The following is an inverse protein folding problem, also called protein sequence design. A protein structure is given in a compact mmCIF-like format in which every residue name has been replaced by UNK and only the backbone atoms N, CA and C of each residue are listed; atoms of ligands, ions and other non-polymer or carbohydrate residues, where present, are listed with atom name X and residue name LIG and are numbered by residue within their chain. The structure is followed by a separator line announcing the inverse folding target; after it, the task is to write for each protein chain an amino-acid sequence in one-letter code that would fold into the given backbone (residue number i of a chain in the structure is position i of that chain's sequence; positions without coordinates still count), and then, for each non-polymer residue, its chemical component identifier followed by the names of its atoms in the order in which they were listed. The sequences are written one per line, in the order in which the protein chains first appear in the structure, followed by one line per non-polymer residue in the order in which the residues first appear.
data_IF_642235710951
#
_entry.id   IF_642235710951
#
_cell.length_a   1.000
_cell.length_b   1.000
_cell.length_c   1.000
_cell.angle_alpha   90.00
_cell.angle_beta   90.00
_cell.angle_gamma   90.00
#
_symmetry.space_group_name_H-M   'P 1'
#
loop_
_entity.id
_entity.type
_entity.pdbx_description
1 polymer ?
#
# COMPACT_ATOMS: atom_id res chain seq x y z
N UNK A 1 -4.56 26.36 -18.40
CA UNK A 1 -4.72 25.95 -16.96
C UNK A 1 -3.04 25.22 -16.53
N UNK A 2 -2.58 25.44 -15.49
CA UNK A 2 -1.44 24.97 -15.01
C UNK A 2 -1.48 23.37 -14.66
N UNK A 3 -0.32 22.23 -14.84
CA UNK A 3 -0.68 21.05 -14.39
C UNK A 3 0.60 21.02 -12.75
N UNK A 4 0.48 20.21 -12.30
CA UNK A 4 1.67 19.86 -10.95
C UNK A 4 2.98 20.05 -11.86
N UNK A 5 3.31 19.21 -12.81
CA UNK A 5 4.26 18.85 -14.08
C UNK A 5 4.63 20.15 -14.53
N UNK A 6 4.11 20.85 -15.05
CA UNK A 6 4.27 22.36 -15.49
C UNK A 6 5.32 23.68 -13.93
N UNK A 7 4.43 23.08 -12.86
CA UNK A 7 4.78 23.99 -11.83
C UNK A 7 6.20 23.51 -11.77
N UNK A 8 5.96 22.04 -11.77
CA UNK A 8 7.87 21.45 -10.93
C UNK A 8 8.76 21.72 -12.12
N UNK A 9 8.34 21.68 -13.44
CA UNK A 9 9.43 22.29 -14.60
C UNK A 9 9.89 23.51 -14.32
N UNK A 10 8.97 24.60 -14.14
CA UNK A 10 8.59 26.21 -13.86
C UNK A 10 10.19 25.88 -12.58
N UNK A 11 10.12 25.52 -11.82
CA UNK A 11 10.31 25.47 -10.02
C UNK A 11 11.88 25.29 -10.67
N UNK A 12 11.74 23.84 -11.44
CA UNK A 12 13.41 23.24 -11.47
C UNK A 12 13.17 22.26 -10.39
N UNK A 13 11.85 21.90 -10.02
CA UNK A 13 12.19 20.43 -9.24
C UNK A 13 11.37 19.83 -9.79
N UNK A 14 11.31 18.56 -8.87
CA UNK A 14 10.62 17.04 -8.92
C UNK A 14 9.11 17.04 -9.18
N UNK A 15 8.08 16.72 -9.63
CA UNK A 15 6.88 16.42 -8.90
C UNK A 15 6.49 16.20 -7.74
N UNK A 16 7.38 15.09 -7.18
CA UNK A 16 7.45 15.45 -5.38
C UNK A 16 7.25 16.30 -4.53
N UNK A 17 8.53 16.97 -4.86
CA UNK A 17 9.01 18.11 -4.23
C UNK A 17 7.86 19.25 -4.41
N UNK A 18 6.56 19.68 -5.57
CA UNK A 18 5.89 20.65 -5.20
C UNK A 18 4.78 19.87 -4.38
N UNK A 19 4.16 18.75 -4.67
CA UNK A 19 3.54 17.70 -3.32
C UNK A 19 4.06 17.85 -2.18
N UNK A 20 5.10 18.31 -1.77
CA UNK A 20 5.79 17.76 -0.46
C UNK A 20 5.20 19.75 -0.22
N UNK A 21 5.84 21.11 -1.13
CA UNK A 21 5.07 22.15 -1.00
C UNK A 21 3.40 22.15 -0.72
N UNK A 22 2.67 21.67 -1.26
CA UNK A 22 1.00 21.82 -1.60
C UNK A 22 0.37 20.91 -0.07
N UNK A 23 1.49 19.73 0.24
CA UNK A 23 0.43 19.18 1.36
C UNK A 23 1.36 19.28 2.30
N UNK A 24 2.17 20.05 2.99
CA UNK A 24 3.56 20.33 3.93
C UNK A 24 3.99 18.79 4.46
N UNK A 25 3.82 17.95 4.11
CA UNK A 25 4.37 16.97 4.53
C UNK A 25 5.70 15.94 4.34
N UNK A 26 6.66 17.17 4.21
CA UNK A 26 7.95 17.08 4.27
C UNK A 26 9.12 18.67 4.55
N UNK A 27 9.87 18.28 5.15
CA UNK A 27 10.90 19.54 4.87
C UNK A 27 11.24 19.77 3.62
N UNK A 28 11.31 21.28 2.87
CA UNK A 28 11.57 21.98 2.28
C UNK A 28 11.88 23.37 2.35
N UNK A 29 13.02 23.64 2.15
CA UNK A 29 13.68 24.67 2.47
C UNK A 29 13.01 25.75 2.48
N UNK A 30 12.66 27.38 3.31
CA UNK A 30 11.73 27.98 2.81
C UNK A 30 11.61 28.98 1.67
N UNK A 31 12.89 28.97 0.85
CA UNK A 31 13.61 29.55 -0.42
C UNK A 31 12.54 28.68 -1.20
N UNK A 32 13.00 27.60 -1.37
CA UNK A 32 12.14 26.70 -2.22
C UNK A 32 10.46 26.92 -1.93
N UNK A 33 9.94 26.98 -1.19
CA UNK A 33 8.56 26.43 -0.89
C UNK A 33 8.00 28.24 -1.50
N UNK A 34 8.54 28.96 -1.39
CA UNK A 34 8.30 30.67 -1.36
C UNK A 34 8.32 30.48 -2.97
N UNK A 35 9.42 30.23 -3.41
CA UNK A 35 9.08 30.18 -5.16
C UNK A 35 8.21 29.06 -5.80
N UNK A 36 7.90 28.05 -5.36
CA UNK A 36 6.82 27.33 -6.17
C UNK A 36 5.54 27.49 -5.33
N UNK A 37 5.40 27.81 -4.35
CA UNK A 37 3.90 28.81 -3.96
C UNK A 37 3.56 30.33 -4.96
N UNK A 38 4.81 31.33 -5.25
CA UNK A 38 4.40 32.06 -6.10
C UNK A 38 4.27 31.36 -7.49
N UNK A 39 5.17 30.44 -7.66
CA UNK A 39 4.56 29.78 -9.29
C UNK A 39 3.04 29.37 -9.13
N UNK A 40 2.59 28.45 -8.17
CA UNK A 40 1.38 28.15 -8.05
C UNK A 40 0.51 29.29 -7.86
N UNK A 41 0.58 30.50 -7.31
CA UNK A 41 -0.51 31.80 -7.19
C UNK A 41 -0.41 31.99 -8.73
N UNK A 42 0.83 32.15 -9.16
CA UNK A 42 0.62 32.83 -10.69
C UNK A 42 0.08 31.90 -11.89
N UNK A 43 0.19 30.52 -11.77
CA UNK A 43 -0.66 29.66 -12.71
C UNK A 43 -2.41 29.21 -12.27
N UNK A 44 -2.44 29.92 -11.51
CA UNK A 44 -4.15 29.77 -11.07
C UNK A 44 -4.52 28.28 -10.76
N UNK A 45 -2.81 27.48 -10.42
CA UNK A 45 -3.42 26.49 -9.72
C UNK A 45 -4.46 26.51 -8.83
N UNK A 46 -3.73 26.99 -7.06
CA UNK A 46 -4.33 27.35 -5.98
C UNK A 46 -6.02 27.13 -6.27
N UNK A 47 -6.67 28.31 -7.52
CA UNK A 47 -7.97 28.53 -7.87
C UNK A 47 -8.47 26.98 -7.88
N UNK A 48 -7.71 26.02 -8.94
CA UNK A 48 -7.65 25.22 -9.79
C UNK A 48 -8.45 23.99 -8.43
N UNK A 49 -7.41 24.00 -7.14
CA UNK A 49 -7.65 22.96 -6.09
C UNK A 49 -8.91 23.55 -4.84
N UNK A 50 -9.10 25.06 -4.96
CA UNK A 50 -9.75 25.74 -3.99
C UNK A 50 -11.31 25.53 -4.92
N UNK A 51 -11.23 25.53 -5.89
CA UNK A 51 -12.60 25.14 -6.94
C UNK A 51 -12.96 23.53 -6.22
N UNK A 52 -12.65 22.96 -6.91
CA UNK A 52 -12.52 21.12 -6.63
C UNK A 52 -12.84 20.89 -5.42
N UNK A 53 -12.09 22.00 -4.32
CA UNK A 53 -12.33 21.40 -3.15
C UNK A 53 -13.95 22.29 -2.28
N UNK A 54 -14.12 23.29 -2.84
CA UNK A 54 -15.74 24.00 -3.49
C UNK A 54 -16.71 23.45 -3.67
N UNK A 55 -16.46 22.70 -4.93
CA UNK A 55 -17.31 21.95 -5.71
C UNK A 55 -17.28 20.63 -4.48
N UNK A 56 -17.05 20.32 -3.91
CA UNK A 56 -16.92 19.23 -2.91
C UNK A 56 -17.70 19.58 -1.82
N UNK A 57 -17.70 21.07 -1.29
CA UNK A 57 -18.44 21.06 -0.30
C UNK A 57 -19.83 21.31 -0.32
N UNK A 58 -20.38 21.62 -1.99
CA UNK A 58 -21.68 22.37 -2.46
C UNK A 58 -22.76 20.88 -2.01
N UNK A 59 -22.69 20.02 -1.61
CA UNK A 59 -23.81 19.48 -1.39
C UNK A 59 -23.84 18.41 -2.16
N UNK A 60 -23.19 17.63 -2.91
CA UNK A 60 -23.13 16.51 -3.57
C UNK A 60 -22.06 15.23 -3.17
N UNK A 61 -23.12 14.25 -2.53
CA UNK A 61 -22.10 13.10 -2.10
C UNK A 61 -20.54 12.77 -2.22
N UNK A 62 -19.72 13.34 -1.56
CA UNK A 62 -18.42 13.22 -1.20
C UNK A 62 -17.75 11.72 -0.92
N UNK A 63 -17.25 11.21 -2.25
CA UNK A 63 -16.91 9.07 -1.21
C UNK A 63 -15.33 9.79 -1.27
N UNK A 64 -14.60 8.48 -0.28
CA UNK A 64 -13.75 8.08 0.34
C UNK A 64 -13.60 6.68 -0.66
N UNK A 65 -12.59 6.30 -1.17
CA UNK A 65 -12.50 5.03 -1.94
C UNK A 65 -11.75 4.14 -1.41
N UNK A 66 -11.73 2.69 -0.42
CA UNK A 66 -10.44 1.83 -0.11
C UNK A 66 -10.56 1.09 -2.01
N UNK A 67 -8.90 0.86 -1.96
CA UNK A 67 -8.24 0.51 -3.27
C UNK A 67 -7.24 -0.66 -2.56
N UNK A 68 -8.60 -1.69 -2.78
CA UNK A 68 -7.14 -3.08 -2.02
C UNK A 68 -7.31 -4.19 -2.99
N UNK A 69 -6.18 -5.57 -2.55
CA UNK A 69 -5.95 -6.20 -3.56
C UNK A 69 -6.97 -7.39 -3.46
N UNK A 70 -7.34 -7.56 -2.15
CA UNK A 70 -8.69 -8.57 -1.28
C UNK A 70 -9.39 -7.90 -0.35
N UNK A 71 -10.73 -8.25 -0.18
CA UNK A 71 -11.77 -8.39 0.96
C UNK A 71 -11.64 -9.59 1.89
N UNK A 72 -10.48 -10.45 1.39
CA UNK A 72 -10.39 -11.71 2.44
C UNK A 72 -9.97 -11.69 3.69
N UNK A 73 -8.97 -10.76 3.56
CA UNK A 73 -8.09 -10.81 4.40
C UNK A 73 -8.88 -10.00 6.04
N UNK A 74 -8.37 -10.51 7.31
CA UNK A 74 -8.86 -9.48 8.36
C UNK A 74 -8.50 -8.80 8.38
N UNK A 75 -7.27 -8.15 7.91
CA UNK A 75 -7.12 -6.81 7.84
C UNK A 75 -7.80 -6.02 7.10
N UNK A 76 -7.55 -6.07 5.84
CA UNK A 76 -8.19 -5.18 4.54
C UNK A 76 -10.08 -5.23 5.25
N UNK A 77 -10.51 -6.32 5.33
CA UNK A 77 -12.11 -6.50 6.21
C UNK A 77 -11.97 -5.14 7.30
N UNK A 78 -11.28 -5.48 8.11
CA UNK A 78 -11.02 -4.48 9.73
C UNK A 78 -11.11 -3.25 9.03
N UNK A 79 -10.24 -2.85 8.37
CA UNK A 79 -9.99 -1.94 7.49
C UNK A 79 -11.14 -0.82 7.14
N UNK A 80 -11.52 -1.66 6.07
CA UNK A 80 -12.60 -1.38 5.56
C UNK A 80 -13.98 -0.94 6.68
N UNK A 81 -14.45 -1.64 7.40
CA UNK A 81 -15.55 -1.61 8.58
C UNK A 81 -15.05 -0.08 9.26
N UNK A 82 -13.68 0.14 9.84
CA UNK A 82 -13.09 1.32 10.72
C UNK A 82 -13.12 2.08 9.44
N UNK A 83 -12.92 2.13 8.58
CA UNK A 83 -13.11 3.49 7.65
C UNK A 83 -14.28 3.74 6.88
N UNK A 84 -14.89 3.20 6.99
CA UNK A 84 -16.64 2.86 6.75
C UNK A 84 -17.24 3.85 7.16
N UNK A 85 -17.20 3.27 9.41
CA UNK A 85 -17.23 3.81 10.25
C UNK A 85 -16.89 5.17 10.51
N UNK A 86 -15.66 5.74 10.08
CA UNK A 86 -15.43 7.02 10.43
C UNK A 86 -15.92 8.01 9.06
N UNK A 87 -15.75 7.44 8.19
CA UNK A 87 -16.20 8.21 6.76
C UNK A 87 -17.33 9.03 7.23
N UNK A 88 -18.56 7.86 7.28
CA UNK A 88 -19.86 7.92 7.36
C UNK A 88 -20.24 9.03 8.70
N UNK A 89 -19.35 8.82 9.95
CA UNK A 89 -19.62 10.08 10.95
C UNK A 89 -19.07 11.23 10.43
N UNK A 90 -18.44 11.17 9.73
CA UNK A 90 -17.68 12.86 8.87
C UNK A 90 -18.80 12.90 8.29
N UNK A 91 -19.96 12.78 7.29
CA UNK A 91 -20.66 12.93 6.26
C UNK A 91 -20.27 12.55 5.48
N UNK A 92 -18.90 11.80 4.79
CA UNK A 92 -18.29 11.45 3.91
C UNK A 92 -19.68 9.56 2.96
N UNK A 93 -19.36 9.13 2.12
CA UNK A 93 -20.05 8.01 1.42
C UNK A 93 -18.60 7.35 1.44
N UNK A 94 -18.16 5.82 1.99
CA UNK A 94 -17.27 4.96 1.40
C UNK A 94 -17.33 3.84 0.73
N UNK A 95 -16.69 4.03 0.18
CA UNK A 95 -16.66 2.81 -1.06
C UNK A 95 -15.59 1.91 -1.25
N UNK A 96 -15.76 0.44 -1.50
CA UNK A 96 -14.48 -0.55 -1.49
C UNK A 96 -14.16 -1.18 -2.86
N UNK A 97 -12.93 -0.76 -3.76
CA UNK A 97 -12.76 -1.28 -4.72
C UNK A 97 -11.75 -2.41 -4.69
N UNK A 98 -11.63 -3.57 -5.31
CA UNK A 98 -11.19 -5.16 -4.86
C UNK A 98 -9.70 -4.87 -6.58
N UNK A 99 -8.96 -5.36 -6.22
CA UNK A 99 -8.08 -4.92 -7.53
C UNK A 99 -7.51 -6.50 -7.87
N UNK A 100 -8.01 -7.54 -7.17
CA UNK A 100 -7.04 -9.03 -7.33
C UNK A 100 -5.81 -9.28 -7.63
N UNK A 101 -4.73 -8.18 -6.57
CA UNK A 101 -3.52 -8.14 -6.50
C UNK A 101 -3.20 -7.74 -8.80
N UNK A 102 -3.77 -7.53 -9.47
CA UNK A 102 -3.80 -7.09 -10.95
C UNK A 102 -3.87 -5.71 -11.00
N UNK A 103 -2.91 -5.33 -11.54
CA UNK A 103 -2.04 -3.91 -11.94
C UNK A 103 -2.75 -3.35 -12.86
N UNK A 104 -3.36 -3.57 -14.36
CA UNK A 104 -4.01 -2.98 -14.77
C UNK A 104 -5.46 -2.88 -14.89
N UNK A 105 -6.09 -3.93 -13.76
CA UNK A 105 -7.58 -3.93 -13.24
C UNK A 105 -7.34 -2.05 -11.85
N UNK A 106 -6.39 -2.61 -11.38
CA UNK A 106 -6.07 -0.82 -10.11
C UNK A 106 -5.82 0.25 -11.21
N UNK A 107 -5.16 0.11 -12.18
CA UNK A 107 -4.76 1.37 -13.24
C UNK A 107 -6.42 1.49 -13.56
N UNK A 108 -7.22 0.56 -14.08
CA UNK A 108 -8.81 1.14 -14.75
C UNK A 108 -9.78 1.68 -13.37
N UNK A 109 -9.66 1.22 -12.22
CA UNK A 109 -10.19 1.52 -10.76
C UNK A 109 -9.56 3.07 -10.97
N UNK A 110 -8.57 3.20 -10.56
CA UNK A 110 -8.15 4.40 -10.31
C UNK A 110 -8.10 5.87 -11.50
N UNK A 111 -8.29 5.16 -12.83
CA UNK A 111 -8.11 5.93 -13.47
C UNK A 111 -9.68 6.71 -13.43
N UNK A 112 -11.02 6.02 -13.29
CA UNK A 112 -12.19 5.46 -13.38
C UNK A 112 -12.41 6.83 -11.98
N UNK A 113 -12.10 6.34 -11.04
CA UNK A 113 -11.63 7.21 -9.51
C UNK A 113 -11.50 8.74 -9.81
N UNK A 114 -10.37 8.91 -10.58
CA UNK A 114 -9.89 10.04 -10.87
C UNK A 114 -10.66 10.91 -11.89
N UNK A 115 -11.78 10.55 -12.42
CA UNK A 115 -12.48 11.31 -13.71
C UNK A 115 -13.56 11.05 -13.19
N UNK A 116 -14.15 10.80 -12.00
CA UNK A 116 -15.57 11.04 -10.68
C UNK A 116 -15.39 12.28 -10.41
N UNK A 117 -16.17 13.16 -10.49
CA UNK A 117 -16.05 14.38 -10.09
C UNK A 117 -16.16 14.38 -7.71
N UNK A 118 -16.81 13.07 -7.63
CA UNK A 118 -17.14 12.78 -6.25
C UNK A 118 -16.19 12.08 -5.35
N UNK A 119 -15.14 11.49 -5.97
CA UNK A 119 -14.31 10.97 -5.31
C UNK A 119 -13.23 12.48 -4.74
N UNK A 120 -13.14 12.45 -3.72
CA UNK A 120 -12.02 13.62 -2.58
C UNK A 120 -11.00 12.65 -1.62
N UNK A 121 -10.89 11.19 -2.10
CA UNK A 121 -9.39 10.93 -1.26
C UNK A 121 -9.79 8.76 -1.43
N UNK A 122 -8.69 8.47 -1.64
CA UNK A 122 -8.07 7.24 -2.01
C UNK A 122 -7.23 6.84 -0.37
N UNK A 123 -8.05 5.66 -0.06
CA UNK A 123 -7.13 4.47 0.46
C UNK A 123 -6.44 3.28 -0.62
N UNK A 124 -5.18 3.32 -0.71
CA UNK A 124 -4.79 2.20 -1.59
C UNK A 124 -3.43 1.77 -1.21
N UNK A 125 -3.81 0.18 -1.06
CA UNK A 125 -2.76 -0.73 -1.00
C UNK A 125 -2.09 -1.33 -2.77
N UNK A 126 -1.22 -0.37 -3.31
CA UNK A 126 -0.58 -0.56 -4.65
C UNK A 126 -0.22 -2.07 -4.64
N UNK A 127 -0.57 -2.57 -5.86
CA UNK A 127 -0.01 -3.44 -7.07
C UNK A 127 1.13 -3.88 -7.39
N UNK A 128 1.59 -2.29 -7.55
CA UNK A 128 3.58 -1.77 -7.73
C UNK A 128 4.06 -1.26 -6.42
N UNK A 129 5.22 -1.25 -6.59
CA UNK A 129 5.79 -0.22 -5.68
C UNK A 129 6.34 1.20 -6.84
N UNK A 130 6.35 0.87 -8.16
CA UNK A 130 7.08 1.28 -8.74
C UNK A 130 6.22 2.85 -9.20
N UNK A 131 7.11 4.07 -8.58
CA UNK A 131 6.33 4.89 -8.46
C UNK A 131 5.79 5.55 -10.15
N UNK A 132 6.46 5.01 -11.33
CA UNK A 132 6.35 5.60 -12.67
C UNK A 132 4.86 4.84 -12.65
N UNK A 133 4.45 4.15 -12.07
CA UNK A 133 3.05 3.29 -12.52
C UNK A 133 1.82 4.17 -12.27
N UNK A 134 2.05 4.96 -10.91
CA UNK A 134 1.35 6.16 -10.59
C UNK A 134 1.21 7.62 -10.86
N UNK A 135 1.74 8.04 -12.34
CA UNK A 135 2.21 9.17 -12.38
C UNK A 135 0.95 10.08 -12.52
N UNK A 136 -0.27 9.16 -13.00
CA UNK A 136 -1.43 9.68 -13.56
C UNK A 136 -2.07 10.35 -12.09
N UNK A 137 -2.02 9.29 -10.85
CA UNK A 137 -2.83 9.44 -9.59
C UNK A 137 -2.15 11.16 -8.90
N UNK A 138 -1.02 10.93 -9.10
CA UNK A 138 -0.04 12.24 -8.53
C UNK A 138 -0.51 13.69 -9.10
N UNK A 139 -0.43 13.29 -10.72
CA UNK A 139 -0.94 14.55 -11.74
C UNK A 139 -2.97 15.04 -11.11
N UNK A 140 -3.78 13.57 -10.58
CA UNK A 140 -5.10 14.02 -10.72
C UNK A 140 -4.94 15.26 -9.67
N UNK A 141 -4.20 14.93 -8.59
CA UNK A 141 -4.50 16.06 -7.45
C UNK A 141 -5.53 15.60 -5.91
N UNK A 142 -5.70 14.33 -6.45
CA UNK A 142 -6.62 13.49 -5.83
C UNK A 142 -5.88 13.30 -4.36
N UNK A 143 -6.28 13.34 -3.03
CA UNK A 143 -5.56 13.07 -1.54
C UNK A 143 -5.38 11.39 -1.68
N UNK A 144 -4.20 10.90 -1.53
CA UNK A 144 -4.36 9.54 -1.36
C UNK A 144 -3.04 9.22 -0.67
N UNK A 145 -3.69 7.84 -0.03
CA UNK A 145 -2.39 7.72 1.29
C UNK A 145 -2.58 5.78 1.28
N UNK A 146 -1.09 5.36 0.91
CA UNK A 146 -1.01 4.01 1.04
C UNK A 146 -1.04 2.98 1.88
N UNK A 147 -1.73 1.87 2.21
CA UNK A 147 -1.90 1.18 3.26
C UNK A 147 -1.28 0.22 3.11
N UNK A 148 -0.56 -0.68 4.22
CA UNK A 148 -0.14 -2.11 4.11
C UNK A 148 0.87 -1.86 3.01
N UNK A 149 0.46 -1.77 1.94
CA UNK A 149 1.72 -1.62 0.73
C UNK A 149 2.01 0.01 0.43
N UNK A 150 3.28 0.37 -0.50
CA UNK A 150 3.10 1.60 -0.23
C UNK A 150 4.15 1.33 -1.94
N UNK A 151 3.77 2.62 -2.22
CA UNK A 151 5.01 2.93 -3.81
C UNK A 151 6.26 3.57 -3.25
N UNK A 152 7.69 3.34 -3.82
CA UNK A 152 8.92 3.45 -3.32
C UNK A 152 8.62 4.65 -3.60
N UNK A 153 8.44 5.89 -3.16
CA UNK A 153 9.06 6.73 -3.31
C UNK A 153 8.65 7.72 -1.43
N UNK A 154 9.73 9.35 -1.75
CA UNK A 154 9.37 10.16 -0.36
C UNK A 154 7.96 10.90 -0.28
N UNK A 155 7.39 10.58 -1.11
CA UNK A 155 6.37 11.79 -1.29
C UNK A 155 5.15 11.12 -0.93
N UNK A 156 4.94 9.85 -1.03
CA UNK A 156 3.46 9.46 -0.70
C UNK A 156 3.13 8.94 0.74
N UNK A 157 2.05 9.46 1.29
CA UNK A 157 1.64 9.03 2.86
C UNK A 157 1.05 7.77 3.14
N UNK A 158 1.78 6.89 4.26
CA UNK A 158 1.88 5.51 4.25
C UNK A 158 1.77 4.98 5.53
N UNK A 159 0.64 4.34 5.60
CA UNK A 159 0.65 3.60 6.97
C UNK A 159 0.70 1.96 6.97
N UNK A 160 2.02 1.50 7.71
CA UNK A 160 2.73 0.57 7.38
C UNK A 160 2.99 -0.33 8.49
N UNK A 161 3.24 -1.60 8.55
CA UNK A 161 3.63 -2.72 9.64
C UNK A 161 4.69 -2.90 9.50
N UNK A 162 5.68 -2.52 10.93
CA UNK A 162 6.80 -3.30 10.83
C UNK A 162 7.43 -4.74 10.62
N UNK A 163 6.98 -4.98 9.31
CA UNK A 163 6.76 -6.61 9.34
C UNK A 163 8.40 -6.82 9.52
N UNK A 164 9.24 -6.66 9.21
CA UNK A 164 10.71 -6.90 9.29
C UNK A 164 11.01 -7.49 10.97
N UNK A 165 10.33 -6.74 12.36
CA UNK A 165 10.55 -6.85 13.23
C UNK A 165 9.71 -7.79 13.78
N UNK A 166 8.28 -8.11 13.22
CA UNK A 166 7.37 -9.01 13.56
C UNK A 166 7.56 -10.26 13.30
N UNK A 167 8.14 -10.41 12.17
CA UNK A 167 8.80 -11.78 11.44
C UNK A 167 10.17 -12.33 12.17
N UNK A 168 10.72 -10.81 12.68
CA UNK A 168 12.17 -11.53 13.12
C UNK A 168 11.62 -12.34 14.55
N UNK A 169 10.79 -11.91 15.39
CA UNK A 169 10.11 -11.97 16.61
C UNK A 169 9.78 -13.26 16.55
N UNK A 170 8.79 -13.66 15.88
CA UNK A 170 7.77 -14.75 15.53
C UNK A 170 8.97 -16.09 14.92
N UNK A 171 9.95 -15.75 14.01
CA UNK A 171 10.67 -16.62 13.76
C UNK A 171 11.66 -17.25 14.87
N UNK A 172 12.03 -16.26 15.90
CA UNK A 172 12.91 -16.04 17.42
C UNK A 172 12.73 -16.74 18.56
N UNK A 173 11.27 -16.98 18.27
CA UNK A 173 10.22 -17.81 19.08
C UNK A 173 10.25 -19.23 19.07
N UNK A 174 10.00 -19.43 17.58
CA UNK A 174 9.84 -20.12 17.17
C UNK A 174 11.34 -21.40 17.86
N UNK A 175 12.80 -20.49 17.18
CA UNK A 175 14.02 -21.12 17.80
C UNK A 175 13.99 -21.52 19.11
N UNK A 176 13.72 -20.45 19.70
CA UNK A 176 13.75 -20.22 21.25
C UNK A 176 12.88 -21.43 21.84
N UNK A 177 12.06 -21.78 20.94
CA UNK A 177 11.20 -23.08 21.65
C UNK A 177 11.70 -24.30 21.47
N UNK A 178 12.70 -24.43 20.62
CA UNK A 178 13.91 -25.67 20.47
C UNK A 178 13.53 -26.25 18.61
N UNK A 179 12.10 -25.48 18.10
CA UNK A 179 12.10 -26.14 16.78
C UNK A 179 13.12 -25.76 15.66
N UNK A 180 13.97 -26.25 15.20
CA UNK A 180 15.47 -25.87 13.75
C UNK A 180 14.81 -26.12 12.96
N UNK A 181 13.63 -26.55 12.19
CA UNK A 181 13.42 -26.44 10.62
C UNK A 181 11.94 -25.39 10.77
N UNK A 182 11.61 -24.57 10.47
CA UNK A 182 10.62 -23.50 10.33
C UNK A 182 10.45 -23.11 8.80
N UNK A 183 9.49 -23.49 8.61
CA UNK A 183 8.53 -22.77 7.12
C UNK A 183 8.13 -21.65 7.06
N UNK A 184 8.31 -21.04 6.39
CA UNK A 184 8.32 -20.01 5.93
C UNK A 184 6.60 -19.64 4.85
N UNK A 185 5.47 -19.92 5.03
CA UNK A 185 4.87 -19.93 3.89
C UNK A 185 4.19 -18.27 3.82
N UNK A 186 4.77 -17.47 2.29
CA UNK A 186 3.92 -16.41 2.23
C UNK A 186 3.50 -16.26 1.00
N UNK A 187 2.65 -15.26 0.73
CA UNK A 187 2.06 -14.70 0.00
C UNK A 187 3.05 -14.57 -1.71
N UNK A 188 2.34 -14.94 -2.66
CA UNK A 188 2.99 -14.56 -4.13
C UNK A 188 2.48 -13.50 -4.36
N UNK A 189 3.41 -12.48 -4.52
CA UNK A 189 3.07 -10.83 -4.67
C UNK A 189 4.73 -10.84 -4.82
N UNK A 190 4.62 -9.26 -5.53
CA UNK A 190 6.26 -8.16 -5.48
C UNK A 190 5.91 -7.01 -5.30
N UNK A 191 5.17 -7.53 -3.64
CA UNK A 191 5.19 -6.34 -3.16
C UNK A 191 6.59 -5.98 -1.69
N UNK A 192 6.59 -5.07 -1.61
CA UNK A 192 7.76 -4.49 -0.64
C UNK A 192 7.28 -5.17 0.89
N UNK A 193 6.12 -5.11 0.70
CA UNK A 193 5.91 -5.75 2.30
C UNK A 193 6.23 -7.26 2.51
N UNK A 194 6.47 -7.87 1.35
CA UNK A 194 6.33 -9.73 1.15
C UNK A 194 8.22 -9.50 1.59
N UNK A 195 8.63 -8.18 1.20
CA UNK A 195 10.40 -8.47 1.15
C UNK A 195 10.63 -8.05 2.87
N UNK A 196 9.61 -7.31 3.18
CA UNK A 196 10.10 -7.04 4.51
C UNK A 196 9.93 -8.08 5.99
N UNK A 197 8.57 -9.28 4.87
CA UNK A 197 8.34 -10.24 5.98
C UNK A 197 9.37 -11.48 5.85
N UNK A 198 10.18 -11.64 4.37
CA UNK A 198 11.31 -12.32 4.50
C UNK A 198 12.57 -11.92 5.11
N UNK A 199 13.05 -10.42 4.62
CA UNK A 199 13.90 -9.96 5.52
C UNK A 199 13.84 -10.19 7.05
N UNK A 200 12.93 -9.80 8.00
CA UNK A 200 12.44 -10.33 9.26
C UNK A 200 12.74 -11.96 9.46
N UNK A 201 12.47 -13.02 8.80
CA UNK A 201 12.76 -13.76 8.76
C UNK A 201 14.36 -14.34 8.42
N UNK A 202 14.88 -14.20 7.78
CA UNK A 202 16.13 -14.55 7.24
C UNK A 202 16.78 -13.98 8.24
N UNK A 203 16.86 -12.81 8.78
CA UNK A 203 17.30 -11.90 9.93
C UNK A 203 17.57 -12.94 11.38
N UNK A 204 16.70 -13.76 11.35
CA UNK A 204 16.60 -14.61 12.56
C UNK A 204 17.40 -15.91 12.12
N UNK A 205 17.26 -16.59 11.01
CA UNK A 205 18.06 -17.52 10.64
C UNK A 205 19.73 -17.00 10.93
N UNK A 206 19.82 -15.93 10.53
CA UNK A 206 21.24 -15.32 10.25
C UNK A 206 22.09 -15.02 11.76
N UNK A 207 21.08 -14.54 12.53
CA UNK A 207 21.38 -14.39 14.00
C UNK A 207 21.41 -15.94 14.87
N UNK A 208 20.90 -16.62 14.50
CA UNK A 208 20.86 -18.07 15.26
C UNK A 208 21.71 -19.24 14.37
N UNK A 209 22.86 -18.76 13.33
CA UNK A 209 23.96 -19.16 13.11
C UNK A 209 23.05 -20.51 11.99
N UNK A 210 21.69 -20.13 11.62
CA UNK A 210 21.24 -21.10 10.80
C UNK A 210 21.80 -20.61 9.00
N UNK A 211 22.29 -21.58 7.87
CA UNK A 211 22.61 -21.36 6.70
C UNK A 211 21.33 -20.66 6.24
N UNK A 212 21.35 -19.62 5.28
CA UNK A 212 20.33 -19.61 4.16
C UNK A 212 20.04 -20.38 3.37
N UNK A 213 20.61 -21.28 3.00
CA UNK A 213 20.63 -22.45 2.31
C UNK A 213 19.70 -23.05 2.43
N UNK A 214 18.88 -23.30 3.24
CA UNK A 214 17.74 -24.01 3.63
C UNK A 214 16.76 -22.99 3.68
N UNK A 215 16.52 -22.50 2.78
CA UNK A 215 15.36 -21.37 2.41
C UNK A 215 13.85 -22.54 2.67
N UNK A 216 13.50 -22.45 4.01
CA UNK A 216 12.41 -22.86 3.96
C UNK A 216 11.33 -21.97 4.01
N UNK A 217 10.93 -21.34 2.47
CA UNK A 217 10.28 -20.18 2.30
C UNK A 217 9.43 -21.05 0.96
N UNK A 218 7.90 -21.08 1.24
CA UNK A 218 6.87 -21.14 0.24
C UNK A 218 6.18 -20.63 -0.11
N UNK A 219 6.21 -19.82 -1.57
CA UNK A 219 5.36 -18.61 -2.24
C UNK A 219 3.87 -19.26 -2.44
N UNK A 220 2.69 -18.89 -1.97
CA UNK A 220 1.37 -19.47 -1.71
C UNK A 220 0.73 -18.08 -2.76
N UNK A 221 0.08 -18.76 -3.68
CA UNK A 221 -0.72 -17.84 -4.95
C UNK A 221 -2.26 -17.65 -4.09
N UNK A 222 -2.55 -17.04 -3.67
CA UNK A 222 -3.91 -16.81 -2.53
C UNK A 222 -5.64 -17.01 -3.53
N UNK A 223 -5.08 -16.82 -5.08
CA UNK A 223 -6.23 -16.54 -5.92
C UNK A 223 -6.79 -17.58 -6.65
N UNK A 224 -5.59 -18.90 -6.36
CA UNK A 224 -6.25 -19.76 -6.77
C UNK A 224 -7.22 -20.68 -5.87
N UNK A 225 -7.85 -21.64 -6.39
CA UNK A 225 -9.28 -22.56 -5.57
C UNK A 225 -8.30 -22.83 -4.10
N UNK A 226 -9.02 -23.39 -3.15
CA UNK A 226 -8.86 -23.55 -2.18
C UNK A 226 -7.94 -25.02 -2.56
N UNK A 227 -8.64 -25.92 -3.19
CA UNK A 227 -7.73 -27.15 -3.22
C UNK A 227 -6.49 -27.28 -4.07
N UNK A 228 -5.98 -26.34 -4.49
CA UNK A 228 -4.80 -26.15 -5.37
C UNK A 228 -3.54 -25.43 -4.08
N UNK A 229 -4.64 -24.38 -3.46
CA UNK A 229 -3.44 -23.92 -2.29
C UNK A 229 -3.20 -24.80 -1.50
N UNK A 230 -4.07 -25.74 -0.61
CA UNK A 230 -4.16 -27.05 -0.14
C UNK A 230 -2.92 -27.63 -0.59
N UNK A 231 -2.65 -28.22 -1.46
CA UNK A 231 -2.37 -29.07 -2.17
C UNK A 231 -0.78 -28.60 -1.95
N UNK A 232 0.12 -26.78 -2.44
CA UNK A 232 0.62 -26.31 -2.54
C UNK A 232 1.09 -26.38 -1.14
N UNK A 233 0.65 -26.48 -0.33
CA UNK A 233 1.17 -26.40 1.17
C UNK A 233 1.69 -27.49 1.67
N UNK A 234 0.79 -28.75 1.42
CA UNK A 234 0.96 -29.63 1.68
C UNK A 234 2.56 -30.31 0.88
N UNK A 235 2.71 -29.98 -0.22
CA UNK A 235 4.14 -30.11 -1.04
C UNK A 235 5.46 -29.60 -0.97
N UNK A 236 4.91 -28.21 0.18
CA UNK A 236 5.90 -27.50 0.66
C UNK A 236 6.37 -28.48 1.78
N UNK A 237 5.12 -28.90 2.53
CA UNK A 237 5.51 -29.59 4.48
C UNK A 237 6.30 -31.01 3.73
N UNK A 238 5.74 -31.84 2.88
CA UNK A 238 6.32 -32.62 2.33
C UNK A 238 7.77 -32.70 1.88
N UNK A 239 8.44 -31.69 1.52
CA UNK A 239 9.62 -31.17 1.11
C UNK A 239 10.63 -30.64 1.81
N UNK A 240 9.90 -29.76 2.94
CA UNK A 240 10.69 -28.89 3.94
C UNK A 240 10.95 -29.84 5.16
N UNK A 241 9.98 -30.57 5.61
CA UNK A 241 9.78 -31.09 7.29
C UNK A 241 9.62 -30.27 8.12
N UNK A 242 9.17 -29.45 7.77
CA UNK A 242 9.17 -28.25 8.71
C UNK A 242 9.16 -29.18 10.30
N UNK A 243 9.10 -28.69 11.46
CA UNK A 243 8.73 -29.13 12.71
C UNK A 243 7.89 -27.21 13.14
N UNK A 244 7.81 -26.89 12.71
CA UNK A 244 6.84 -25.31 12.81
C UNK A 244 6.64 -24.85 11.54
N UNK A 245 5.97 -23.39 11.47
CA UNK A 245 5.21 -23.46 10.26
C UNK A 245 4.80 -22.03 10.80
N UNK A 246 5.50 -20.94 10.06
CA UNK A 246 5.11 -19.39 10.08
C UNK A 246 4.22 -19.02 8.91
N UNK A 247 2.79 -18.34 9.39
CA UNK A 247 2.26 -18.86 8.26
C UNK A 247 1.34 -16.92 8.31
N UNK A 248 1.38 -16.36 7.17
CA UNK A 248 0.19 -15.20 6.97
C UNK A 248 -0.74 -15.07 6.13
N UNK A 249 -0.73 -16.51 5.13
CA UNK A 249 -1.69 -16.71 4.50
C UNK A 249 -3.44 -16.64 5.55
N UNK A 250 -4.28 -15.68 5.02
CA UNK A 250 -5.60 -15.52 5.48
C UNK A 250 -6.11 -16.42 5.30
N UNK A 251 -6.66 -17.51 5.88
CA UNK A 251 -7.73 -18.28 5.88
C UNK A 251 -8.53 -18.08 6.03
N UNK A 252 -9.74 -17.88 5.86
CA UNK A 252 -10.52 -17.21 6.64
C UNK A 252 -11.68 -18.46 7.18
N UNK A 253 -11.23 -19.73 7.05
CA UNK A 253 -11.45 -20.65 7.85
C UNK A 253 -10.34 -21.71 8.30
N UNK A 254 -9.68 -21.49 9.08
CA UNK A 254 -9.02 -22.11 10.15
C UNK A 254 -9.61 -22.16 11.42
N UNK A 255 -10.93 -23.44 11.23
CA UNK A 255 -11.66 -23.90 11.88
C UNK A 255 -11.80 -25.62 12.19
#
# INVERSE_FOLDING_TARGET
MATIKEIAAKAGVSIATVSHVINHTRYVSPELVDKIEAIIEESGYSEKIKKKVRKIRSGRSSQIVAVFPNIKSALYCDLCNQLQSYATSQGYQFYTAVTNDNLEEEKSILQNLISSAKTIGIFLSPASSNPATYSFLYESGIPFVCVERFIDDDVTPRILFDYTKAFHSATSYFFESGHENVLFLVEKTDSLAKQDKIAGYERELLSANHTLSSSCIAEINLYQSSDTISLNIQKSITRYLPTAIICLLYTSDAA
#
